data_IF_318933867629
#
_entry.id   IF_318933867629
#
_cell.length_a   1.000
_cell.length_b   1.000
_cell.length_c   1.000
_cell.angle_alpha   90.00
_cell.angle_beta   90.00
_cell.angle_gamma   90.00
#
_symmetry.space_group_name_H-M   'P 1'
#
loop_
_entity.id
_entity.type
_entity.pdbx_description
1 polymer ?
#
# COMPACT_ATOMS: atom_id res chain seq x y z
N UNK A 1 18.61 13.43 28.75
CA UNK A 1 19.96 14.11 27.83
C UNK A 1 19.37 13.03 26.22
N UNK A 2 19.33 13.86 25.50
CA UNK A 2 19.31 12.93 23.94
C UNK A 2 20.35 13.45 23.23
N UNK A 3 20.96 12.73 22.37
CA UNK A 3 22.25 12.76 21.56
C UNK A 3 21.94 13.23 20.16
N UNK A 4 21.71 14.37 19.87
CA UNK A 4 21.41 14.23 18.07
C UNK A 4 22.67 14.57 17.13
N UNK A 5 22.72 13.58 16.34
CA UNK A 5 23.61 13.34 15.18
C UNK A 5 22.92 14.08 13.30
N UNK A 6 23.51 15.21 13.37
CA UNK A 6 22.97 16.36 12.76
C UNK A 6 24.12 15.57 11.44
N UNK A 7 23.09 15.92 10.02
CA UNK A 7 23.96 15.45 9.09
C UNK A 7 24.16 13.87 8.77
N UNK A 8 23.47 13.31 9.38
CA UNK A 8 23.97 12.24 9.82
C UNK A 8 22.46 10.65 9.15
N UNK A 9 23.02 9.57 9.04
CA UNK A 9 21.97 8.68 8.60
C UNK A 9 22.01 7.08 8.85
N UNK A 10 21.22 6.11 9.66
CA UNK A 10 21.87 5.01 9.54
C UNK A 10 21.83 4.22 8.60
N UNK A 11 23.14 4.18 8.69
CA UNK A 11 24.01 2.84 7.55
C UNK A 11 23.87 1.75 7.68
N UNK A 12 23.28 1.21 9.01
CA UNK A 12 23.55 -0.38 9.13
C UNK A 12 22.71 -0.44 10.56
N UNK A 13 21.86 -1.66 10.52
CA UNK A 13 21.25 -2.12 12.03
C UNK A 13 21.74 -3.14 12.22
N UNK A 14 22.55 -3.65 13.15
CA UNK A 14 23.14 -5.09 13.60
C UNK A 14 22.42 -5.70 14.89
N UNK A 15 23.02 -7.09 14.17
CA UNK A 15 22.02 -7.81 15.48
C UNK A 15 21.38 -9.45 14.24
N UNK A 16 20.93 -10.25 15.20
CA UNK A 16 20.25 -11.72 14.23
C UNK A 16 19.21 -11.65 15.02
N UNK A 17 18.73 -12.26 15.99
CA UNK A 17 17.14 -12.24 16.52
C UNK A 17 16.72 -10.86 16.89
N UNK A 18 17.53 -9.82 17.46
CA UNK A 18 16.85 -8.47 18.63
C UNK A 18 18.40 -7.61 17.44
N UNK A 19 17.85 -6.55 17.44
CA UNK A 19 18.57 -4.84 17.43
C UNK A 19 19.60 -5.42 18.63
N UNK A 20 20.95 -5.18 18.07
CA UNK A 20 21.99 -4.70 18.95
C UNK A 20 22.96 -3.72 19.07
N UNK A 21 22.93 -3.26 17.77
CA UNK A 21 23.20 -1.54 17.38
C UNK A 21 23.12 -0.77 16.52
N UNK A 22 23.52 0.01 16.08
CA UNK A 22 23.44 0.86 15.10
C UNK A 22 24.69 1.49 14.72
N UNK A 23 24.84 1.76 13.40
CA UNK A 23 25.67 2.16 12.58
C UNK A 23 25.43 3.43 12.07
N UNK A 24 26.02 4.31 12.43
CA UNK A 24 25.29 6.51 11.91
C UNK A 24 26.28 6.71 11.01
N UNK A 25 26.25 6.81 10.38
CA UNK A 25 27.23 7.70 8.90
C UNK A 25 27.13 9.39 9.01
N UNK A 26 28.10 10.12 8.86
CA UNK A 26 27.69 11.11 8.71
C UNK A 26 27.87 11.45 7.09
N UNK A 27 27.18 12.07 6.78
CA UNK A 27 26.77 11.94 5.15
C UNK A 27 27.97 12.70 4.86
N UNK A 28 28.46 14.05 5.00
CA UNK A 28 29.39 14.73 4.96
C UNK A 28 31.29 13.91 4.81
N UNK A 29 31.51 13.58 5.95
CA UNK A 29 32.52 12.73 6.57
C UNK A 29 32.68 11.02 6.00
N UNK A 30 31.26 10.27 6.23
CA UNK A 30 32.07 9.20 5.73
C UNK A 30 32.11 8.72 7.26
N UNK A 31 32.30 9.59 8.45
CA UNK A 31 32.75 8.67 9.86
C UNK A 31 31.63 7.75 9.82
N UNK A 32 31.65 6.82 10.93
CA UNK A 32 31.10 5.52 11.08
C UNK A 32 30.74 5.91 12.83
N UNK A 33 29.67 6.13 13.55
CA UNK A 33 29.61 6.30 15.02
C UNK A 33 28.83 4.76 14.91
N UNK A 34 28.94 4.23 15.48
CA UNK A 34 28.29 2.77 16.52
C UNK A 34 27.68 2.71 17.80
N UNK A 35 26.79 2.88 17.92
CA UNK A 35 25.66 2.76 18.62
C UNK A 35 24.95 1.66 19.66
N UNK A 36 25.31 1.41 20.71
CA UNK A 36 24.32 0.33 21.34
C UNK A 36 23.48 0.44 21.27
N UNK A 37 22.34 -0.52 20.97
CA UNK A 37 20.58 0.14 21.16
C UNK A 37 20.02 -1.30 21.15
N UNK A 38 18.66 -1.54 21.90
CA UNK A 38 17.76 -2.59 21.32
C UNK A 38 16.71 -2.30 20.59
N UNK A 39 16.31 -0.98 20.32
CA UNK A 39 15.04 -0.66 19.85
C UNK A 39 15.67 0.80 18.22
N UNK A 40 15.16 0.11 17.25
CA UNK A 40 15.45 1.41 16.11
C UNK A 40 13.92 1.88 15.83
N UNK A 41 13.69 3.40 15.96
CA UNK A 41 12.66 3.53 15.25
C UNK A 41 12.69 4.66 14.01
N UNK A 42 11.93 4.52 12.98
CA UNK A 42 12.79 5.64 11.74
C UNK A 42 11.28 6.33 11.51
N UNK A 43 11.31 6.99 10.86
CA UNK A 43 10.32 7.69 10.43
C UNK A 43 11.52 8.58 8.86
N UNK A 44 10.87 8.28 7.69
CA UNK A 44 11.53 8.46 6.55
C UNK A 44 11.09 9.69 5.44
N UNK A 45 10.05 10.44 6.36
CA UNK A 45 9.12 11.44 5.76
C UNK A 45 7.57 11.05 5.20
N UNK A 46 7.22 11.67 5.01
CA UNK A 46 5.36 11.68 4.92
C UNK A 46 5.28 11.28 3.01
N UNK A 47 4.24 10.10 2.49
CA UNK A 47 4.00 10.02 1.24
C UNK A 47 2.39 10.07 1.34
N UNK A 48 2.17 11.35 0.27
CA UNK A 48 0.69 10.76 0.39
C UNK A 48 0.10 9.50 -0.38
N UNK A 49 -1.13 9.28 0.24
CA UNK A 49 -1.69 8.20 -0.16
C UNK A 49 -3.05 8.57 -1.34
N UNK A 50 -2.35 8.33 -2.11
CA UNK A 50 -2.82 8.59 -3.95
C UNK A 50 -3.63 7.89 -4.59
N UNK A 51 -3.72 6.85 -3.87
CA UNK A 51 -3.78 5.66 -4.40
C UNK A 51 -6.02 5.36 -5.11
N UNK A 52 -6.63 6.14 -3.94
CA UNK A 52 -7.99 6.25 -4.97
C UNK A 52 -7.93 7.11 -6.38
N UNK A 53 -7.29 8.42 -5.92
CA UNK A 53 -7.20 9.45 -6.82
C UNK A 53 -6.98 8.65 -8.47
N UNK A 54 -5.81 7.82 -8.19
CA UNK A 54 -5.17 6.87 -9.04
C UNK A 54 -5.96 5.55 -9.74
N UNK A 55 -6.92 4.97 -8.97
CA UNK A 55 -7.76 4.06 -8.95
C UNK A 55 -8.85 4.58 -10.38
N UNK A 56 -9.41 6.48 -9.62
CA UNK A 56 -10.57 6.77 -10.73
C UNK A 56 -9.60 7.47 -11.81
N UNK A 57 -7.99 6.77 -12.34
CA UNK A 57 -7.40 7.54 -13.28
C UNK A 57 -7.15 8.60 -13.66
N UNK A 58 -7.07 9.71 -12.28
CA UNK A 58 -6.25 10.65 -11.98
C UNK A 58 -4.68 10.55 -12.31
N UNK A 59 -4.15 11.62 -12.84
CA UNK A 59 -2.78 11.43 -13.00
C UNK A 59 -1.69 12.25 -11.56
N UNK A 60 -0.49 12.00 -11.72
CA UNK A 60 0.26 12.75 -10.66
C UNK A 60 1.31 13.71 -10.96
N UNK A 61 1.49 14.15 -10.23
CA UNK A 61 2.79 14.88 -10.58
C UNK A 61 3.84 15.14 -9.41
N UNK A 62 5.27 14.90 -9.66
CA UNK A 62 5.95 14.56 -8.83
C UNK A 62 6.23 15.76 -8.44
N UNK A 63 6.72 16.63 -7.26
CA UNK A 63 6.61 17.65 -6.24
C UNK A 63 8.40 17.92 -5.91
N UNK A 64 9.17 18.35 -6.37
CA UNK A 64 10.86 17.59 -5.63
C UNK A 64 10.78 18.26 -4.02
N UNK A 65 10.41 19.25 -3.46
CA UNK A 65 10.52 19.86 -2.46
C UNK A 65 9.47 19.07 -1.62
N UNK A 66 8.81 18.11 -1.54
CA UNK A 66 8.00 17.02 -0.80
C UNK A 66 8.71 15.94 -1.18
N UNK A 67 9.45 15.84 -2.42
CA UNK A 67 10.22 14.47 -2.62
C UNK A 67 8.61 12.94 -3.07
N UNK A 68 7.79 13.49 -3.54
CA UNK A 68 6.76 12.57 -3.97
C UNK A 68 6.00 12.94 -4.66
N UNK A 69 5.13 12.12 -4.86
CA UNK A 69 3.77 12.00 -6.29
C UNK A 69 2.50 12.93 -5.83
N UNK A 70 2.04 13.14 -5.87
CA UNK A 70 0.38 14.27 -5.11
C UNK A 70 -0.40 13.94 -6.68
N UNK A 71 -1.57 14.29 -5.95
CA UNK A 71 -2.78 14.62 -7.56
C UNK A 71 -2.71 15.30 -8.57
N UNK A 72 -3.00 15.47 -9.47
CA UNK A 72 -2.80 16.38 -10.71
C UNK A 72 -4.01 16.72 -11.07
N UNK A 73 -4.74 15.45 -12.52
CA UNK A 73 -5.99 16.47 -12.68
C UNK A 73 -6.52 14.81 -12.71
N UNK A 74 -7.83 15.34 -12.57
CA UNK A 74 -8.75 14.45 -12.01
C UNK A 74 -9.74 14.10 -13.26
N UNK A 75 -10.26 12.61 -14.04
CA UNK A 75 -11.56 12.95 -14.97
C UNK A 75 -12.38 12.55 -14.06
N UNK A 76 -12.44 12.29 -12.61
CA UNK A 76 -14.00 11.87 -12.51
C UNK A 76 -13.91 13.36 -11.64
N UNK A 77 -15.46 14.06 -11.09
CA UNK A 77 -15.41 14.79 -10.10
C UNK A 77 -15.14 14.66 -8.43
N UNK A 78 -13.87 14.72 -8.70
CA UNK A 78 -13.61 14.38 -7.17
C UNK A 78 -11.93 15.31 -7.04
N UNK A 79 -12.19 15.90 -5.85
CA UNK A 79 -11.40 16.65 -5.24
C UNK A 79 -10.27 16.00 -4.21
N UNK A 80 -9.25 16.06 -3.98
CA UNK A 80 -8.27 15.62 -3.13
C UNK A 80 -7.82 16.82 -1.93
N UNK A 81 -7.28 16.71 -0.67
CA UNK A 81 -7.79 17.67 0.54
C UNK A 81 -6.40 16.94 1.62
N UNK A 82 -5.83 17.78 2.10
CA UNK A 82 -4.68 17.38 3.26
C UNK A 82 -3.31 16.95 2.67
N UNK A 83 -3.06 15.79 3.26
CA UNK A 83 -1.93 15.12 3.04
C UNK A 83 -2.23 13.98 1.98
N UNK A 84 -3.10 13.61 1.49
CA UNK A 84 -3.47 13.14 -0.01
C UNK A 84 -3.18 13.89 -0.73
N UNK A 85 -3.34 15.43 -0.85
CA UNK A 85 -2.84 16.34 -1.66
C UNK A 85 -1.69 17.26 -1.80
N UNK A 86 -0.88 16.49 -1.04
CA UNK A 86 0.45 16.79 -0.39
C UNK A 86 0.62 17.97 0.79
N UNK A 87 -0.37 18.33 1.27
CA UNK A 87 -0.60 19.46 2.30
C UNK A 87 -0.31 18.67 3.84
N UNK A 88 0.66 18.60 4.20
CA UNK A 88 1.28 17.56 5.35
C UNK A 88 1.15 18.49 6.40
N UNK A 89 1.35 19.26 6.08
CA UNK A 89 1.16 20.65 7.68
C UNK A 89 -0.46 20.62 8.47
N UNK A 90 -0.24 20.40 9.92
CA UNK A 90 -1.97 20.45 10.44
C UNK A 90 -2.83 21.77 9.62
N UNK A 91 -1.72 23.10 9.55
CA UNK A 91 -2.56 24.31 9.02
C UNK A 91 -3.13 24.55 7.23
N UNK A 92 -1.87 23.41 6.51
CA UNK A 92 -2.40 23.34 5.30
C UNK A 92 -3.98 22.63 5.23
N UNK A 93 -3.63 21.55 5.72
CA UNK A 93 -4.73 20.58 5.71
C UNK A 93 -6.01 21.32 5.67
N UNK A 94 -6.17 21.77 6.65
CA UNK A 94 -7.51 22.91 7.50
C UNK A 94 -7.95 23.42 6.19
N UNK A 95 -6.72 24.11 6.05
CA UNK A 95 -7.07 25.09 5.16
C UNK A 95 -7.57 24.43 3.34
N UNK A 96 -6.94 23.91 2.79
CA UNK A 96 -7.13 22.97 1.95
C UNK A 96 -8.54 22.62 1.80
N UNK A 97 -9.03 22.09 3.32
CA UNK A 97 -10.50 21.34 3.66
C UNK A 97 -11.20 22.20 3.44
N UNK A 98 -10.85 23.48 3.79
CA UNK A 98 -12.02 24.44 3.91
C UNK A 98 -12.34 25.03 2.32
N UNK A 99 -11.08 25.38 1.68
CA UNK A 99 -11.17 25.58 -0.31
C UNK A 99 -11.73 25.00 -0.60
N UNK A 100 -11.79 23.45 -0.41
CA UNK A 100 -11.59 22.37 -1.67
C UNK A 100 -13.45 22.56 -1.17
N UNK A 101 -13.61 22.42 -0.04
CA UNK A 101 -15.32 22.63 0.17
C UNK A 101 -16.06 23.49 0.09
N UNK A 102 -15.60 24.33 -0.41
CA UNK A 102 -16.46 26.32 -0.87
C UNK A 102 -16.10 25.38 -2.57
N UNK A 103 -15.44 25.11 -3.36
CA UNK A 103 -15.53 24.72 -4.61
C UNK A 103 -16.57 23.74 -5.08
N UNK A 104 -16.71 22.33 -3.47
CA UNK A 104 -17.45 21.48 -4.42
C UNK A 104 -18.83 22.00 -3.94
N UNK A 105 -19.17 22.62 -2.91
CA UNK A 105 -20.52 23.80 -2.97
C UNK A 105 -20.91 24.00 -4.01
N UNK A 106 -20.13 24.99 -4.57
CA UNK A 106 -20.23 25.57 -5.82
C UNK A 106 -20.63 24.95 -6.77
N UNK A 107 -19.68 23.71 -7.20
CA UNK A 107 -19.96 22.80 -8.03
C UNK A 107 -21.19 22.04 -7.96
N UNK A 108 -21.67 22.02 -7.09
CA UNK A 108 -23.42 21.31 -6.82
C UNK A 108 -24.26 22.62 -7.07
N UNK A 109 -23.81 23.53 -7.16
CA UNK A 109 -24.91 24.89 -6.97
C UNK A 109 -25.53 25.11 -5.43
N UNK A 110 -25.23 24.90 -4.55
CA UNK A 110 -25.33 25.07 -3.41
C UNK A 110 -24.62 26.56 -2.49
N UNK A 111 -25.43 27.47 -1.66
CA UNK A 111 -24.58 28.55 -1.07
C UNK A 111 -22.95 27.83 -0.34
N UNK A 112 -22.37 28.69 -0.28
CA UNK A 112 -20.95 29.26 0.21
C UNK A 112 -21.38 29.01 1.55
N UNK A 113 -20.71 28.22 3.02
CA UNK A 113 -20.70 28.60 4.17
C UNK A 113 -19.70 29.20 4.49
N UNK A 114 -20.05 30.93 5.20
CA UNK A 114 -18.76 31.22 5.49
C UNK A 114 -18.08 31.00 6.84
N UNK A 115 -17.01 30.26 6.63
CA UNK A 115 -16.38 29.70 8.08
C UNK A 115 -14.78 29.74 7.64
N UNK A 116 -14.07 30.57 8.93
CA UNK A 116 -12.75 30.43 9.02
C UNK A 116 -12.22 28.83 9.35
N UNK A 117 -10.75 28.93 8.58
CA UNK A 117 -10.05 27.94 9.54
C UNK A 117 -9.43 28.04 10.58
N UNK A 118 -9.69 27.30 11.26
CA UNK A 118 -9.25 27.13 12.55
C UNK A 118 -7.77 27.86 13.10
N UNK A 119 -7.50 28.32 14.08
CA UNK A 119 -6.25 28.52 13.80
C UNK A 119 -5.15 27.59 13.95
N UNK A 120 -3.73 27.46 13.44
CA UNK A 120 -2.95 26.72 13.31
C UNK A 120 -2.05 27.63 13.37
N UNK A 121 -0.43 26.52 14.11
CA UNK A 121 1.07 27.41 13.97
C UNK A 121 1.24 26.98 12.25
N UNK A 122 1.87 27.77 11.91
CA UNK A 122 2.61 27.69 10.25
C UNK A 122 3.85 26.92 10.69
N UNK A 123 3.76 25.43 10.27
CA UNK A 123 5.09 24.46 10.22
C UNK A 123 5.49 24.85 8.63
N UNK A 124 6.67 24.41 8.69
CA UNK A 124 7.41 24.45 7.48
C UNK A 124 7.77 22.94 7.55
N UNK A 125 7.43 22.37 6.10
CA UNK A 125 8.10 21.11 5.88
C UNK A 125 8.40 20.87 4.75
N UNK A 126 9.64 20.27 4.38
CA UNK A 126 10.86 20.23 3.55
C UNK A 126 11.31 18.67 3.92
N UNK A 127 11.63 18.14 2.97
CA UNK A 127 12.91 17.17 2.73
C UNK A 127 13.81 16.61 1.56
N UNK A 128 14.80 16.53 1.62
CA UNK A 128 16.17 16.09 1.46
C UNK A 128 15.73 14.94 0.71
N UNK A 129 15.38 13.77 -0.20
CA UNK A 129 15.84 12.55 -0.40
C UNK A 129 16.88 12.31 0.09
N UNK A 130 17.18 10.76 0.09
CA UNK A 130 18.09 10.28 -0.13
C UNK A 130 18.11 8.91 -0.03
N UNK A 131 17.51 7.76 -1.57
CA UNK A 131 16.99 7.25 -1.95
C UNK A 131 17.93 5.83 -1.88
N UNK A 132 19.40 5.91 -1.28
CA UNK A 132 20.29 4.80 -0.77
C UNK A 132 21.37 5.55 -0.38
N UNK A 133 21.47 5.14 0.97
CA UNK A 133 22.38 5.50 2.00
C UNK A 133 23.78 5.00 2.09
N UNK A 134 23.91 3.36 1.15
CA UNK A 134 25.32 3.42 0.36
C UNK A 134 25.18 1.91 -0.39
N UNK A 135 26.18 2.07 -1.61
CA UNK A 135 26.09 1.11 -2.75
C UNK A 135 27.06 -0.30 -2.15
N UNK A 136 27.59 -0.16 -1.18
CA UNK A 136 28.47 -1.43 -0.37
C UNK A 136 27.69 -2.61 0.11
N UNK A 137 27.77 -3.65 -0.15
CA UNK A 137 27.80 -4.92 0.00
C UNK A 137 27.99 -5.36 1.59
N UNK A 138 28.74 -4.35 2.48
CA UNK A 138 29.06 -4.13 3.35
C UNK A 138 27.83 -3.80 4.45
N UNK A 139 26.69 -3.22 3.82
CA UNK A 139 25.97 -2.64 4.45
C UNK A 139 24.99 -3.82 4.86
N UNK A 140 24.87 -4.84 4.30
CA UNK A 140 23.88 -5.65 3.88
C UNK A 140 22.95 -5.35 3.28
N UNK A 141 21.18 -6.06 2.92
CA UNK A 141 20.87 -5.42 2.45
C UNK A 141 20.02 -4.01 2.58
N UNK A 142 19.06 -3.84 1.59
CA UNK A 142 18.51 -2.57 1.59
C UNK A 142 16.86 -2.52 1.08
N UNK A 143 16.13 -2.99 2.12
CA UNK A 143 14.62 -3.12 1.58
C UNK A 143 14.33 -2.16 1.00
N UNK A 144 13.46 -2.22 0.59
CA UNK A 144 12.68 -1.70 -0.13
C UNK A 144 10.87 -1.66 -0.02
N UNK A 145 10.77 -2.92 -0.07
CA UNK A 145 9.45 -3.30 0.69
C UNK A 145 9.04 -4.65 1.21
N UNK A 146 9.52 -4.27 2.53
CA UNK A 146 9.52 -5.11 3.47
C UNK A 146 8.20 -6.47 3.66
N UNK A 147 7.18 -5.68 3.15
CA UNK A 147 5.58 -7.13 2.90
C UNK A 147 6.28 -7.77 2.07
N UNK A 148 6.86 -7.48 0.59
CA UNK A 148 7.17 -8.62 -0.05
C UNK A 148 9.01 -9.23 0.12
N UNK A 149 9.40 -8.85 0.88
CA UNK A 149 11.41 -8.51 0.79
C UNK A 149 12.29 -8.15 -0.15
N UNK A 150 11.23 -6.98 -1.06
CA UNK A 150 12.17 -6.62 -2.27
C UNK A 150 13.12 -5.99 -1.51
N UNK A 151 14.39 -5.57 -2.58
CA UNK A 151 15.52 -5.45 -1.59
C UNK A 151 16.46 -4.33 -3.16
N UNK A 152 16.82 -3.44 -2.97
CA UNK A 152 17.76 -2.64 -4.14
C UNK A 152 18.30 -3.90 -5.13
N UNK A 153 19.42 -4.48 -4.30
CA UNK A 153 19.29 -5.75 -5.25
C UNK A 153 18.63 -6.66 -6.48
N UNK A 154 17.27 -6.78 -5.87
CA UNK A 154 16.31 -7.02 -7.13
C UNK A 154 16.01 -5.91 -8.02
N UNK A 155 15.86 -4.74 -7.58
CA UNK A 155 15.75 -3.67 -8.73
C UNK A 155 16.86 -3.90 -9.63
N UNK A 156 18.12 -3.83 -8.90
CA UNK A 156 19.10 -4.19 -9.83
C UNK A 156 19.56 -5.37 -10.52
N UNK A 157 18.70 -6.40 -10.32
CA UNK A 157 18.65 -7.36 -11.71
C UNK A 157 17.63 -7.49 -12.49
N UNK A 158 16.31 -6.43 -11.75
CA UNK A 158 15.44 -6.35 -13.00
C UNK A 158 15.99 -5.56 -14.10
N UNK A 159 16.58 -4.24 -13.68
CA UNK A 159 17.20 -3.61 -14.52
C UNK A 159 18.12 -4.08 -15.38
N UNK A 160 19.10 -5.18 -14.81
CA UNK A 160 19.95 -5.47 -15.19
C UNK A 160 19.79 -6.54 -16.52
N UNK A 161 18.42 -7.57 -16.42
CA UNK A 161 17.74 -8.23 -17.18
C UNK A 161 16.65 -7.38 -18.41
N UNK A 162 17.30 -6.02 -18.28
CA UNK A 162 16.34 -5.23 -19.41
C UNK A 162 14.79 -4.71 -18.68
N UNK A 163 14.60 -4.84 -17.75
CA UNK A 163 13.17 -4.13 -16.88
C UNK A 163 13.23 -2.73 -16.33
N UNK A 164 13.33 -2.03 -17.42
CA UNK A 164 13.64 -0.21 -17.11
C UNK A 164 12.57 0.59 -16.83
N UNK A 165 11.01 -0.10 -17.08
CA UNK A 165 9.67 0.56 -16.91
C UNK A 165 9.59 -0.01 -15.53
N UNK A 166 8.90 1.09 -14.98
CA UNK A 166 8.58 0.78 -13.54
C UNK A 166 7.34 -0.52 -13.40
N UNK A 167 6.78 -0.78 -14.29
CA UNK A 167 5.56 -0.97 -14.06
C UNK A 167 6.38 -2.74 -13.98
N UNK A 168 6.90 -2.87 -15.09
CA UNK A 168 7.39 -4.09 -15.15
C UNK A 168 8.64 -4.35 -14.06
N UNK A 169 9.56 -3.14 -13.78
CA UNK A 169 9.97 -3.85 -12.30
C UNK A 169 9.00 -4.35 -11.19
N UNK A 170 8.16 -3.55 -10.89
CA UNK A 170 7.05 -4.12 -9.98
C UNK A 170 6.36 -5.52 -10.39
N UNK A 171 6.49 -5.59 -11.27
CA UNK A 171 5.90 -7.56 -11.82
C UNK A 171 6.78 -7.95 -11.65
N UNK A 172 8.45 -7.88 -11.95
CA UNK A 172 9.12 -8.70 -11.70
C UNK A 172 9.40 -8.96 -10.31
N UNK A 173 9.86 -8.22 -9.74
CA UNK A 173 10.41 -7.80 -7.97
C UNK A 173 9.00 -8.50 -7.27
N UNK A 174 8.23 -7.93 -7.13
CA UNK A 174 6.79 -8.40 -6.93
C UNK A 174 6.53 -6.79 -6.00
N UNK A 175 7.40 -5.71 -5.65
CA UNK A 175 7.59 -4.48 -5.07
C UNK A 175 6.15 -3.92 -5.15
N UNK A 176 5.77 -3.23 -4.30
CA UNK A 176 4.61 -2.38 -4.13
C UNK A 176 3.29 -2.97 -4.74
N UNK A 177 3.37 -4.71 -4.48
CA UNK A 177 1.94 -5.16 -4.92
C UNK A 177 1.76 -5.81 -3.46
N UNK A 178 0.56 -6.58 -3.60
CA UNK A 178 -0.16 -7.27 -2.12
C UNK A 178 -0.83 -6.32 -1.39
N UNK A 179 -1.33 -6.08 0.11
CA UNK A 179 -1.98 -5.41 0.77
C UNK A 179 -2.00 -4.33 0.73
N UNK A 180 -0.72 -3.88 1.11
CA UNK A 180 -0.57 -1.91 0.72
C UNK A 180 -0.46 -1.46 -0.25
N UNK A 181 -0.22 -1.99 -1.91
CA UNK A 181 -0.02 -1.88 -3.09
C UNK A 181 1.08 -0.31 -3.03
N UNK A 182 1.82 -0.41 -2.46
CA UNK A 182 3.30 0.14 -2.11
C UNK A 182 3.09 1.34 -1.49
N UNK A 183 2.40 1.76 -0.92
CA UNK A 183 1.84 2.84 0.19
C UNK A 183 3.65 3.61 0.85
N UNK A 184 4.23 2.22 1.24
CA UNK A 184 5.58 2.80 2.16
C UNK A 184 6.40 2.01 1.43
N UNK A 185 6.23 1.66 0.30
CA UNK A 185 7.87 1.10 -0.35
C UNK A 185 7.99 1.90 -2.05
N UNK A 186 6.71 2.33 -2.42
CA UNK A 186 6.61 2.32 -3.78
C UNK A 186 7.26 3.91 -4.19
N UNK A 187 7.50 4.67 -3.55
CA UNK A 187 8.25 5.95 -3.92
C UNK A 187 10.00 5.70 -3.85
N UNK A 188 10.25 4.72 -2.80
CA UNK A 188 12.14 4.34 -2.91
C UNK A 188 12.60 3.00 -3.70
N UNK A 189 11.12 2.62 -3.95
CA UNK A 189 11.19 1.64 -5.42
C UNK A 189 11.77 2.78 -6.48
N UNK A 190 10.57 3.77 -7.61
CA UNK A 190 10.78 4.74 -8.02
C UNK A 190 12.22 5.46 -7.94
N UNK A 191 12.45 5.96 -6.95
CA UNK A 191 13.79 6.35 -6.11
C UNK A 191 14.56 5.88 -6.46
N UNK A 192 15.18 4.59 -6.05
CA UNK A 192 15.71 3.59 -6.41
C UNK A 192 16.21 3.35 -8.32
N UNK A 193 14.87 3.59 -9.42
CA UNK A 193 15.12 3.06 -10.33
C UNK A 193 15.69 4.37 -11.18
N UNK A 194 14.85 5.56 -10.24
CA UNK A 194 15.69 6.73 -10.85
C UNK A 194 17.18 6.94 -11.28
N UNK A 195 18.01 6.80 -9.74
CA UNK A 195 19.38 6.71 -9.36
C UNK A 195 20.22 5.52 -9.92
N UNK A 196 19.12 4.42 -10.48
CA UNK A 196 20.10 3.74 -11.58
C UNK A 196 20.68 3.70 -12.68
N UNK A 197 18.97 4.34 -13.46
CA UNK A 197 18.90 5.28 -14.76
C UNK A 197 19.32 6.11 -14.69
N UNK A 198 19.74 7.05 -13.93
CA UNK A 198 20.43 8.14 -14.31
C UNK A 198 18.81 9.41 -14.59
N UNK A 199 17.69 9.04 -14.38
CA UNK A 199 16.35 9.85 -14.45
C UNK A 199 15.93 10.34 -13.74
N UNK A 200 15.01 11.42 -13.97
CA UNK A 200 14.01 12.22 -12.53
C UNK A 200 13.11 11.30 -12.33
N UNK A 201 12.56 11.24 -11.44
CA UNK A 201 11.09 10.64 -10.49
C UNK A 201 10.87 10.68 -11.65
N UNK A 202 10.07 11.84 -12.00
CA UNK A 202 8.78 12.56 -12.98
C UNK A 202 8.97 11.27 -13.97
N UNK A 203 10.40 11.29 -14.57
CA UNK A 203 10.59 10.35 -16.16
C UNK A 203 10.16 8.81 -15.79
N UNK A 204 10.19 8.13 -14.61
CA UNK A 204 10.56 6.94 -14.32
C UNK A 204 8.86 7.08 -14.21
N UNK A 205 7.98 7.76 -13.72
CA UNK A 205 6.37 8.10 -13.25
C UNK A 205 6.37 6.69 -11.93
N UNK A 206 4.58 6.74 -12.08
CA UNK A 206 4.27 6.01 -10.91
C UNK A 206 3.81 4.41 -11.39
N UNK A 207 3.59 3.78 -10.22
CA UNK A 207 2.81 2.34 -10.84
C UNK A 207 1.54 2.71 -10.59
N UNK A 208 0.57 1.90 -10.92
CA UNK A 208 -0.95 1.97 -11.40
C UNK A 208 -1.04 1.13 -9.78
N UNK A 209 -1.50 1.75 -8.96
CA UNK A 209 -2.45 0.80 -7.71
C UNK A 209 -4.08 0.21 -8.04
N UNK A 210 -3.80 -1.09 -7.30
CA UNK A 210 -5.00 -2.01 -7.73
C UNK A 210 -5.93 -1.95 -6.70
N UNK A 211 -6.70 -1.96 -6.77
CA UNK A 211 -8.47 -2.52 -5.60
C UNK A 211 -8.10 -3.47 -5.13
N UNK A 212 -8.44 -3.44 -3.36
CA UNK A 212 -8.72 -2.54 -3.06
C UNK A 212 -7.91 -1.50 -2.40
N UNK A 213 -8.62 -0.47 -2.00
CA UNK A 213 -7.01 0.25 -1.17
C UNK A 213 -6.68 0.18 -0.26
N UNK A 214 -7.44 -0.04 0.58
CA UNK A 214 -7.41 -1.04 2.36
C UNK A 214 -7.62 -2.51 2.31
N UNK A 215 -6.75 -3.20 3.09
CA UNK A 215 -7.41 -4.45 3.40
C UNK A 215 -8.85 -4.33 3.79
N UNK A 216 -9.82 -5.56 2.65
CA UNK A 216 -11.46 -5.35 3.62
C UNK A 216 -11.08 -6.92 3.97
N UNK A 217 -12.05 -7.01 4.88
CA UNK A 217 -12.40 -8.58 5.92
C UNK A 217 -13.55 -9.04 4.68
N UNK A 218 -13.48 -10.49 4.57
CA UNK A 218 -14.73 -11.08 4.13
C UNK A 218 -15.65 -10.84 5.04
N UNK A 219 -15.93 -10.52 6.68
CA UNK A 219 -17.19 -10.33 7.37
C UNK A 219 -17.70 -8.71 6.74
N UNK A 220 -16.40 -7.89 6.48
CA UNK A 220 -17.30 -6.30 6.34
C UNK A 220 -17.93 -6.58 4.44
N UNK A 221 -17.55 -7.88 3.50
CA UNK A 221 -18.21 -7.54 2.72
C UNK A 221 -19.42 -8.58 2.40
N UNK A 222 -19.58 -9.34 3.48
CA UNK A 222 -20.38 -10.34 3.73
C UNK A 222 -21.65 -9.92 4.49
N UNK A 223 -20.87 -8.64 5.00
CA UNK A 223 -22.47 -7.45 6.39
C UNK A 223 -22.94 -8.43 7.21
N UNK A 224 -23.98 -8.14 7.52
CA UNK A 224 -24.65 -8.70 8.71
C UNK A 224 -25.30 -10.17 8.31
N UNK A 225 -24.83 -10.44 6.99
CA UNK A 225 -26.05 -11.98 7.00
C UNK A 225 -24.29 -12.71 7.40
N UNK A 226 -25.41 -14.02 8.35
CA UNK A 226 -24.74 -14.94 9.00
C UNK A 226 -23.92 -16.08 7.67
N UNK A 227 -22.93 -16.48 8.44
CA UNK A 227 -21.86 -17.36 7.71
C UNK A 227 -22.34 -17.96 6.37
N UNK A 228 -23.53 -18.54 6.16
CA UNK A 228 -23.91 -18.89 4.64
C UNK A 228 -23.42 -17.96 3.55
N UNK A 229 -23.29 -17.06 3.66
CA UNK A 229 -22.76 -15.67 2.39
C UNK A 229 -21.87 -15.97 2.39
N UNK A 230 -20.68 -16.38 3.42
CA UNK A 230 -18.95 -16.37 2.71
C UNK A 230 -18.60 -17.90 2.54
N UNK A 231 -19.37 -19.22 2.50
CA UNK A 231 -19.20 -20.08 2.32
C UNK A 231 -20.58 -20.86 2.02
N UNK A 232 -21.38 -20.34 0.84
CA UNK A 232 -22.84 -20.68 0.59
C UNK A 232 -22.28 -22.28 0.53
N UNK A 233 -23.47 -23.20 0.49
CA UNK A 233 -23.40 -24.29 0.45
C UNK A 233 -24.68 -24.39 -1.70
N UNK A 234 -23.37 -25.51 -2.32
CA UNK A 234 -23.96 -25.32 -3.78
C UNK A 234 -24.81 -26.54 -3.94
N UNK A 235 -26.15 -26.30 -4.43
CA UNK A 235 -26.93 -27.23 -4.96
C UNK A 235 -27.31 -27.63 -6.44
N UNK A 236 -27.69 -28.64 -6.96
CA UNK A 236 -28.11 -28.96 -7.94
C UNK A 236 -29.35 -28.86 -8.15
N UNK A 237 -29.29 -28.80 -9.19
CA UNK A 237 -31.35 -28.42 -9.67
C UNK A 237 -32.76 -29.13 -8.85
N UNK A 238 -31.22 -30.51 -8.85
CA UNK A 238 -32.40 -31.80 -8.49
C UNK A 238 -31.83 -31.84 -6.84
N UNK A 239 -31.60 -31.07 -6.56
CA UNK A 239 -31.31 -31.10 -4.84
C UNK A 239 -32.44 -31.52 -3.86
N UNK A 240 -33.43 -30.84 -4.51
CA UNK A 240 -34.56 -30.34 -3.92
C UNK A 240 -35.37 -31.95 -3.63
N UNK A 241 -35.26 -32.60 -4.69
CA UNK A 241 -36.16 -33.82 -5.05
C UNK A 241 -34.85 -35.29 -4.42
N UNK A 242 -33.51 -35.18 -4.63
CA UNK A 242 -32.71 -36.07 -3.49
C UNK A 242 -33.12 -35.75 -1.99
N UNK A 243 -33.21 -34.72 -1.20
CA UNK A 243 -34.08 -34.45 -0.16
C UNK A 243 -35.31 -34.96 0.29
N UNK A 244 -36.16 -34.56 -0.48
CA UNK A 244 -37.61 -35.42 -0.59
C UNK A 244 -37.64 -36.57 -0.52
N UNK A 245 -36.57 -37.56 -1.17
CA UNK A 245 -36.81 -38.85 -1.17
C UNK A 245 -35.69 -39.26 0.36
N UNK A 246 -35.47 -38.59 0.73
CA UNK A 246 -34.30 -38.86 2.01
C UNK A 246 -32.92 -39.24 1.96
N UNK A 247 -32.89 -38.83 0.99
CA UNK A 247 -31.47 -38.83 0.44
C UNK A 247 -30.43 -38.34 1.94
N UNK A 248 -29.53 -39.09 1.48
CA UNK A 248 -28.59 -38.50 3.05
C UNK A 248 -27.17 -37.80 1.73
N UNK A 249 -26.91 -36.58 2.19
CA UNK A 249 -26.71 -35.37 1.66
C UNK A 249 -25.02 -35.52 2.11
N UNK A 250 -23.87 -35.52 1.09
CA UNK A 250 -23.02 -35.40 1.83
C UNK A 250 -22.22 -33.95 0.99
N UNK A 251 -21.01 -33.32 1.64
CA UNK A 251 -20.22 -32.97 0.80
C UNK A 251 -19.21 -32.84 0.04
N UNK A 252 -19.30 -32.35 -1.22
CA UNK A 252 -18.37 -32.88 -2.53
C UNK A 252 -17.46 -31.69 -2.65
N UNK A 253 -16.31 -31.45 -2.98
CA UNK A 253 -15.31 -30.15 -3.34
C UNK A 253 -15.85 -29.20 -2.69
N UNK A 254 -15.81 -28.04 -3.63
CA UNK A 254 -16.04 -26.84 -3.04
C UNK A 254 -17.59 -26.43 -2.63
N UNK A 255 -17.96 -27.52 -1.56
CA UNK A 255 -19.21 -27.41 -0.81
C UNK A 255 -20.40 -27.57 -1.80
N UNK A 256 -20.60 -28.16 -2.91
CA UNK A 256 -21.40 -29.04 -3.15
C UNK A 256 -22.29 -30.16 -2.74
N UNK A 257 -23.35 -29.52 -2.71
CA UNK A 257 -24.22 -30.85 -2.11
C UNK A 257 -24.82 -31.95 -2.57
N UNK A 258 -24.06 -33.47 -2.44
CA UNK A 258 -24.39 -34.57 -3.51
C UNK A 258 -25.56 -35.72 -2.87
N UNK A 259 -26.43 -36.09 -3.39
CA UNK A 259 -27.01 -37.28 -3.02
C UNK A 259 -25.55 -38.65 -2.42
N UNK A 260 -25.10 -39.00 -1.22
CA UNK A 260 -24.66 -40.44 -1.18
C UNK A 260 -25.21 -41.72 -1.65
N UNK A 261 -26.71 -41.66 -0.60
CA UNK A 261 -27.38 -42.99 -0.42
C UNK A 261 -28.63 -42.67 -0.10
N UNK A 262 -29.44 -43.48 -0.68
CA UNK A 262 -31.22 -43.26 -0.53
C UNK A 262 -30.85 -44.32 1.12
N UNK A 263 -32.21 -44.15 2.08
CA UNK A 263 -32.76 -44.88 2.91
C UNK A 263 -33.11 -46.18 1.91
N UNK A 264 -32.98 -47.51 2.52
CA UNK A 264 -33.25 -48.49 1.84
C UNK A 264 -34.83 -48.54 2.32
N UNK A 265 -36.01 -48.68 1.20
CA UNK A 265 -37.15 -48.63 1.67
C UNK A 265 -37.56 -50.57 1.90
N UNK A 266 -38.05 -50.43 3.40
CA UNK A 266 -38.43 -52.04 3.67
C UNK A 266 -38.80 -53.14 2.89
N UNK A 267 -38.63 -52.86 1.49
CA UNK A 267 -39.46 -53.46 0.64
C UNK A 267 -38.17 -54.31 -0.23
N UNK A 268 -37.21 -54.21 0.16
CA UNK A 268 -36.27 -54.96 -0.83
C UNK A 268 -35.44 -54.22 -1.79
N UNK A 269 -34.34 -54.85 -2.44
CA UNK A 269 -33.81 -54.93 -3.27
C UNK A 269 -33.64 -54.04 -4.80
N UNK A 270 -35.68 -54.52 -4.72
CA UNK A 270 -35.59 -55.00 -6.17
C UNK A 270 -36.21 -53.47 -7.09
N UNK A 271 -36.34 -52.45 -6.20
CA UNK A 271 -36.96 -50.95 -6.66
C UNK A 271 -36.04 -50.10 -6.62
N UNK A 272 -34.41 -50.51 -6.74
CA UNK A 272 -33.68 -49.53 -7.11
C UNK A 272 -32.75 -49.23 -8.03
#
# INVERSE_FOLDING_TARGET
NVTVFSDSVVAKVNGYKRVKSVEIMSSSTKKIVIIPCDLVGHSGGWNPTVHLHSQARGSLRYVLNLATFIPDKSIQKSLCIGAASGKLTLGEALYSGLEVSKQALKEIGLKEIHTEAPNSTLEKYSIEPLWQVGVSKKFGKSFLDIQNDVTTDDVDLAILEGYSNVEHVKRYTTGGMGIDQGKTGNINIIGTIALRQGLNLEEVGTTTFRSPFSPISFGSIGGLREGSVVLPYRHTPITKWNLDKGAFMYEAGARWRRPGYFPMMDEGFQDA
#
